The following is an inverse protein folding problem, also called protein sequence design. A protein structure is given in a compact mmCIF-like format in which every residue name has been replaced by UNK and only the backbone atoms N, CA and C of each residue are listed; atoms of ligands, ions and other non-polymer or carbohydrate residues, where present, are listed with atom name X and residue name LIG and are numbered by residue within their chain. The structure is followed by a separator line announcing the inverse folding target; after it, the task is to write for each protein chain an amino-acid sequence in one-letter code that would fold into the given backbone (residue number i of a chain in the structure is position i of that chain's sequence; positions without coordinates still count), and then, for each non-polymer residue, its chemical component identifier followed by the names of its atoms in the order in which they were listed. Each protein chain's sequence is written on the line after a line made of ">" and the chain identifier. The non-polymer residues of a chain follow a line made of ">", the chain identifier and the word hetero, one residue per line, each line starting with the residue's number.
data_IF_523157746750
#
_entry.id   IF_523157746750
#
_cell.length_a   1.000
_cell.length_b   1.000
_cell.length_c   1.000
_cell.angle_alpha   90.00
_cell.angle_beta   90.00
_cell.angle_gamma   90.00
#
_symmetry.space_group_name_H-M   'P 1'
#
loop_
_entity.id
_entity.type
_entity.pdbx_description
1 polymer ?
#
# COMPACT_ATOMS: atom_id res chain seq x y z
N UNK A 1 0.09 -57.45 -23.45
CA UNK A 1 -0.47 -57.61 -21.58
C UNK A 1 0.90 -56.74 -21.35
N UNK A 2 0.79 -55.47 -20.79
CA UNK A 2 -0.13 -55.57 -19.64
C UNK A 2 0.91 -56.15 -18.16
N UNK A 3 1.48 -55.31 -17.40
CA UNK A 3 1.06 -53.90 -16.80
C UNK A 3 2.32 -53.60 -15.70
N UNK A 4 2.79 -52.57 -15.39
CA UNK A 4 3.12 -51.87 -14.00
C UNK A 4 3.71 -50.47 -14.21
N UNK A 5 2.89 -49.31 -13.76
CA UNK A 5 2.57 -48.79 -12.77
C UNK A 5 3.77 -48.60 -12.02
N UNK A 6 4.53 -47.48 -11.59
CA UNK A 6 3.64 -46.34 -11.05
C UNK A 6 3.53 -45.67 -9.42
N UNK A 7 3.85 -44.56 -9.33
CA UNK A 7 4.23 -43.71 -7.85
C UNK A 7 5.18 -44.27 -7.09
N UNK A 8 5.86 -43.38 -5.95
CA UNK A 8 5.77 -42.31 -5.78
C UNK A 8 6.31 -41.93 -4.10
N UNK A 9 6.85 -41.24 -3.50
CA UNK A 9 7.19 -40.52 -2.50
C UNK A 9 8.74 -39.85 -2.13
N UNK A 10 9.39 -38.93 -2.65
CA UNK A 10 9.35 -37.95 -1.20
C UNK A 10 10.24 -37.89 -0.27
N UNK A 11 11.03 -37.34 -0.28
CA UNK A 11 11.92 -36.45 0.69
C UNK A 11 12.62 -35.21 0.60
N UNK A 12 11.81 -34.46 0.96
CA UNK A 12 12.55 -32.69 1.21
C UNK A 12 13.95 -32.41 2.39
N UNK A 13 14.48 -31.41 2.36
CA UNK A 13 15.49 -31.23 2.55
C UNK A 13 15.63 -29.52 2.67
N UNK A 14 15.00 -29.14 3.30
CA UNK A 14 15.19 -27.39 3.37
C UNK A 14 16.85 -26.67 3.56
N UNK A 15 16.90 -25.71 2.70
CA UNK A 15 18.19 -25.19 3.03
C UNK A 15 18.56 -23.98 2.66
N UNK A 16 18.64 -23.55 3.91
CA UNK A 16 18.72 -21.89 4.06
C UNK A 16 20.42 -21.38 3.67
N UNK A 17 20.43 -20.08 2.59
CA UNK A 17 21.13 -19.53 1.99
C UNK A 17 21.13 -18.09 2.76
N UNK A 18 22.00 -17.57 3.39
CA UNK A 18 21.96 -16.16 3.59
C UNK A 18 23.01 -16.32 2.42
N UNK A 19 23.30 -14.42 2.29
CA UNK A 19 24.29 -14.06 1.04
C UNK A 19 25.68 -13.36 1.71
N UNK A 20 26.30 -13.74 1.23
CA UNK A 20 27.68 -13.39 1.99
C UNK A 20 27.79 -11.47 1.86
N UNK A 21 28.27 -10.68 2.82
CA UNK A 21 28.67 -9.77 2.94
C UNK A 21 30.00 -9.70 2.63
N UNK A 22 30.53 -9.17 1.59
CA UNK A 22 31.97 -8.64 1.45
C UNK A 22 32.26 -7.45 0.65
N UNK A 23 33.00 -6.57 1.50
CA UNK A 23 33.30 -4.95 1.33
C UNK A 23 34.55 -5.08 0.52
N UNK A 24 34.36 -4.68 -0.48
CA UNK A 24 35.41 -3.90 -1.22
C UNK A 24 35.11 -2.70 -1.97
N UNK A 25 36.38 -2.17 -1.19
CA UNK A 25 36.32 -0.51 -1.72
C UNK A 25 36.96 -0.62 -2.84
N UNK A 26 36.72 -0.15 -4.22
CA UNK A 26 37.43 0.17 -5.44
C UNK A 26 36.79 2.03 -5.69
N UNK A 27 37.72 2.57 -5.54
CA UNK A 27 37.54 4.01 -5.85
C UNK A 27 37.27 4.57 -7.55
N UNK A 28 36.44 4.39 -7.95
CA UNK A 28 36.30 5.36 -9.28
C UNK A 28 35.70 6.62 -9.27
N UNK A 29 37.06 7.43 -8.83
CA UNK A 29 36.63 9.15 -9.65
C UNK A 29 35.67 9.05 -10.76
N UNK A 30 34.41 9.31 -10.59
CA UNK A 30 34.09 9.73 -11.56
C UNK A 30 33.86 11.55 -11.84
N UNK A 31 34.87 11.93 -12.90
CA UNK A 31 34.62 13.21 -13.16
C UNK A 31 32.77 13.65 -13.74
N UNK A 32 32.37 14.24 -13.71
CA UNK A 32 31.19 15.19 -13.93
C UNK A 32 31.19 15.64 -15.33
N UNK A 33 30.72 14.65 -16.14
CA UNK A 33 30.37 15.54 -17.78
C UNK A 33 28.87 16.41 -17.68
N UNK A 34 29.39 17.54 -17.44
CA UNK A 34 28.22 18.71 -17.65
C UNK A 34 28.06 18.98 -18.77
N UNK A 35 26.80 17.90 -18.85
CA UNK A 35 25.94 18.44 -20.54
C UNK A 35 24.71 19.24 -20.29
N UNK A 36 24.76 20.71 -20.61
CA UNK A 36 23.44 21.17 -20.73
C UNK A 36 22.82 21.63 -22.00
N UNK A 37 21.28 20.55 -21.39
CA UNK A 37 20.73 20.31 -22.38
C UNK A 37 20.17 21.82 -23.14
N UNK A 38 20.66 22.82 -23.85
CA UNK A 38 20.52 23.28 -24.91
C UNK A 38 19.57 22.85 -25.66
N UNK A 39 18.06 23.02 -25.85
CA UNK A 39 17.51 22.88 -27.03
C UNK A 39 17.93 23.49 -28.68
N UNK A 40 17.69 22.84 -29.39
CA UNK A 40 17.91 23.45 -30.53
C UNK A 40 16.88 22.56 -31.12
N UNK A 41 15.98 23.23 -31.83
CA UNK A 41 15.21 22.93 -32.82
C UNK A 41 14.63 21.58 -33.84
N UNK A 42 13.51 20.94 -33.63
CA UNK A 42 13.01 20.17 -34.79
C UNK A 42 13.66 20.90 -35.79
N UNK A 43 14.29 20.36 -36.67
CA UNK A 43 14.75 20.31 -37.85
C UNK A 43 14.13 18.67 -38.48
N UNK A 44 12.91 18.97 -38.58
CA UNK A 44 12.45 17.57 -39.35
C UNK A 44 13.25 17.80 -41.26
N UNK A 45 14.46 16.91 -41.17
CA UNK A 45 15.33 16.74 -42.40
C UNK A 45 14.02 15.58 -42.87
N UNK A 46 13.23 15.80 -43.69
CA UNK A 46 12.93 14.99 -44.98
C UNK A 46 13.67 13.97 -45.19
N UNK A 47 13.53 13.17 -45.88
CA UNK A 47 14.55 11.97 -46.63
C UNK A 47 14.70 12.61 -47.87
N UNK A 48 14.34 13.99 -48.69
CA UNK A 48 14.62 14.23 -49.85
C UNK A 48 16.48 14.81 -49.31
N UNK A 49 17.46 15.09 -48.48
CA UNK A 49 18.37 15.20 -48.52
C UNK A 49 19.27 14.06 -48.87
N UNK A 50 19.10 13.02 -48.84
CA UNK A 50 20.21 11.95 -49.66
C UNK A 50 20.20 11.76 -50.82
N UNK A 51 19.05 12.26 -51.38
CA UNK A 51 19.06 12.21 -53.12
C UNK A 51 20.08 13.21 -53.74
N UNK A 52 20.41 14.35 -53.22
CA UNK A 52 21.02 15.14 -53.88
C UNK A 52 22.31 14.79 -54.02
N UNK A 53 22.95 14.56 -52.97
CA UNK A 53 24.23 14.08 -53.12
C UNK A 53 24.36 12.84 -54.43
N UNK A 54 23.49 11.90 -54.32
CA UNK A 54 23.62 11.01 -55.84
C UNK A 54 23.48 11.60 -57.14
N UNK A 55 22.93 13.06 -57.18
CA UNK A 55 23.46 14.05 -58.76
C UNK A 55 24.25 14.83 -59.09
N UNK A 56 25.34 14.76 -58.49
CA UNK A 56 26.77 14.99 -58.80
C UNK A 56 28.04 13.91 -59.13
N UNK A 57 27.34 13.06 -59.74
CA UNK A 57 27.76 11.92 -60.88
C UNK A 57 28.59 12.60 -62.04
N UNK A 58 28.14 14.09 -62.02
CA UNK A 58 28.29 14.96 -63.21
C UNK A 58 30.01 15.09 -63.60
N UNK A 59 30.74 15.03 -62.10
CA UNK A 59 32.09 15.25 -62.47
C UNK A 59 32.94 13.93 -62.09
N UNK A 60 32.33 12.59 -61.85
CA UNK A 60 33.33 11.45 -62.92
C UNK A 60 33.63 12.28 -64.23
N UNK A 61 35.17 11.59 -64.21
CA UNK A 61 35.94 11.91 -65.74
C UNK A 61 35.18 11.10 -66.39
N UNK A 62 34.29 12.08 -67.57
CA UNK A 62 33.94 10.70 -68.87
C UNK A 62 34.68 10.35 -69.06
N UNK A 63 34.60 8.54 -69.47
CA UNK A 63 35.51 7.90 -70.27
C UNK A 63 36.00 8.16 -71.25
N UNK A 64 37.42 8.99 -71.76
CA UNK A 64 37.93 9.34 -72.88
C UNK A 64 36.77 8.78 -74.49
N UNK A 65 36.05 9.40 -74.65
CA UNK A 65 35.63 9.45 -76.01
C UNK A 65 36.10 9.02 -76.78
N UNK A 66 36.63 7.53 -76.96
CA UNK A 66 37.06 6.42 -77.97
C UNK A 66 36.42 7.06 -79.68
N UNK A 67 36.30 7.86 -79.41
CA UNK A 67 35.99 8.33 -81.26
C UNK A 67 36.46 7.30 -81.86
N UNK A 68 35.41 6.36 -82.39
CA UNK A 68 35.84 5.19 -83.76
C UNK A 68 35.91 5.75 -84.46
N UNK A 69 36.72 6.41 -84.53
CA UNK A 69 37.66 7.18 -85.58
C UNK A 69 38.24 5.40 -86.06
N UNK A 70 37.98 4.82 -87.34
CA UNK A 70 38.79 3.35 -87.48
C UNK A 70 40.09 4.25 -88.02
N UNK A 71 40.79 4.11 -88.02
CA UNK A 71 42.25 5.22 -87.99
C UNK A 71 42.93 4.04 -89.58
N UNK A 72 42.46 4.55 -90.46
CA UNK A 72 43.36 3.84 -91.54
C UNK A 72 44.94 3.44 -91.65
N UNK A 73 45.35 2.64 -90.98
CA UNK A 73 46.58 3.01 -90.51
C UNK A 73 47.21 2.76 -91.87
N UNK A 74 46.87 2.44 -93.54
CA UNK A 74 47.49 1.98 -94.55
C UNK A 74 47.87 3.82 -95.27
N UNK A 75 47.66 4.28 -94.82
CA UNK A 75 47.79 6.08 -95.11
C UNK A 75 48.53 7.06 -94.75
N UNK A 76 48.96 6.57 -93.32
CA UNK A 76 49.69 7.65 -92.55
C UNK A 76 51.19 6.86 -92.38
N UNK A 77 51.71 8.38 -92.79
CA UNK A 77 53.23 8.12 -92.71
C UNK A 77 53.88 8.09 -91.20
N UNK A 78 54.87 6.95 -91.16
CA UNK A 78 55.73 6.48 -89.93
C UNK A 78 55.55 7.23 -89.13
N UNK A 79 56.26 8.33 -89.13
CA UNK A 79 56.46 10.01 -88.34
C UNK A 79 54.74 10.31 -87.62
N UNK A 80 53.82 10.43 -88.53
CA UNK A 80 52.11 10.36 -87.99
C UNK A 80 52.06 9.26 -87.00
N UNK A 81 51.98 8.16 -87.25
CA UNK A 81 51.95 7.21 -86.17
C UNK A 81 52.40 7.23 -85.20
N UNK A 82 53.96 7.14 -85.03
CA UNK A 82 54.51 7.85 -84.21
C UNK A 82 54.22 8.94 -83.27
N UNK A 83 53.62 9.47 -83.81
CA UNK A 83 52.95 10.78 -82.62
C UNK A 83 51.49 10.93 -81.80
N UNK A 84 51.01 9.70 -83.27
CA UNK A 84 49.21 9.12 -82.47
C UNK A 84 49.78 8.55 -81.30
N UNK A 85 50.60 7.34 -82.07
CA UNK A 85 51.20 6.09 -80.72
C UNK A 85 51.23 7.48 -79.25
N UNK A 86 52.11 7.89 -79.42
CA UNK A 86 52.42 8.61 -78.38
C UNK A 86 51.82 9.91 -77.53
N UNK A 87 50.82 10.30 -78.28
CA UNK A 87 50.01 10.71 -77.53
C UNK A 87 48.52 9.48 -76.78
N UNK A 88 48.22 8.82 -77.46
CA UNK A 88 47.40 7.47 -76.90
C UNK A 88 48.43 7.28 -75.61
N UNK A 89 49.18 6.77 -75.64
CA UNK A 89 50.41 6.38 -74.33
C UNK A 89 50.54 7.40 -73.31
N UNK A 90 50.13 9.05 -73.92
CA UNK A 90 50.03 9.80 -72.43
C UNK A 90 48.63 9.52 -72.23
N UNK A 91 47.33 9.41 -73.11
CA UNK A 91 46.16 9.39 -72.87
C UNK A 91 46.14 8.46 -71.88
N UNK A 92 46.55 6.93 -71.43
CA UNK A 92 46.39 5.86 -71.38
C UNK A 92 47.07 6.25 -69.77
N UNK A 93 48.04 6.73 -70.08
CA UNK A 93 49.09 6.89 -68.20
C UNK A 93 48.24 7.93 -67.55
N UNK A 94 47.72 8.97 -68.25
CA UNK A 94 46.64 9.85 -67.42
C UNK A 94 45.60 9.08 -67.11
N UNK A 95 44.95 8.24 -67.56
CA UNK A 95 43.40 7.62 -67.18
C UNK A 95 44.09 6.57 -66.30
N UNK A 96 45.12 6.26 -66.40
CA UNK A 96 45.87 4.89 -65.57
C UNK A 96 45.82 5.60 -64.03
N UNK A 97 46.27 6.68 -64.19
CA UNK A 97 46.75 7.77 -62.82
C UNK A 97 45.78 7.89 -62.00
N UNK A 98 44.19 8.20 -62.63
CA UNK A 98 43.16 8.51 -62.84
C UNK A 98 42.19 7.62 -62.05
N UNK A 99 42.94 6.03 -62.35
CA UNK A 99 41.87 5.23 -62.03
C UNK A 99 42.45 4.59 -60.92
N UNK A 100 43.66 4.85 -60.38
CA UNK A 100 44.43 4.33 -59.41
C UNK A 100 43.75 5.47 -58.47
N UNK A 101 43.74 6.68 -58.46
CA UNK A 101 43.27 7.93 -57.72
C UNK A 101 41.84 7.21 -56.96
N UNK A 102 40.57 6.93 -58.43
CA UNK A 102 39.57 6.52 -58.20
C UNK A 102 39.24 5.54 -56.73
N UNK A 103 40.34 4.58 -57.61
CA UNK A 103 40.03 3.40 -56.82
C UNK A 103 40.87 3.29 -55.17
N UNK A 104 41.69 4.29 -54.77
CA UNK A 104 41.48 4.22 -53.43
C UNK A 104 40.77 5.80 -52.75
N UNK A 105 40.58 5.98 -53.56
CA UNK A 105 39.26 7.44 -52.72
C UNK A 105 37.73 5.98 -52.16
N UNK A 106 37.70 5.47 -53.55
CA UNK A 106 36.74 4.01 -53.01
C UNK A 106 37.21 3.27 -52.13
N UNK A 107 37.90 2.81 -52.15
CA UNK A 107 38.63 2.18 -50.16
C UNK A 107 38.18 2.71 -49.43
N UNK A 108 38.90 3.79 -49.17
CA UNK A 108 38.94 5.15 -47.98
C UNK A 108 37.14 5.15 -47.65
N UNK A 109 36.13 5.12 -48.63
CA UNK A 109 34.76 5.49 -48.32
C UNK A 109 33.94 4.49 -47.99
N UNK A 110 34.51 3.00 -48.25
CA UNK A 110 34.31 1.70 -48.67
C UNK A 110 34.46 1.57 -46.99
N UNK A 111 35.69 1.64 -46.25
CA UNK A 111 36.56 1.64 -45.13
C UNK A 111 35.80 2.59 -44.48
N UNK A 112 35.02 3.18 -44.61
CA UNK A 112 34.62 4.44 -43.50
C UNK A 112 33.12 4.09 -43.18
N UNK A 113 32.49 3.02 -44.17
CA UNK A 113 31.02 3.05 -44.58
C UNK A 113 31.01 1.69 -43.46
N UNK A 114 31.79 0.43 -43.91
CA UNK A 114 32.18 -0.69 -42.81
C UNK A 114 32.14 -0.07 -41.38
N UNK A 115 32.94 0.96 -41.35
CA UNK A 115 33.09 1.33 -39.58
C UNK A 115 31.85 2.12 -39.13
N UNK A 116 31.23 3.14 -40.29
CA UNK A 116 29.78 3.20 -39.61
C UNK A 116 29.29 2.36 -39.26
N UNK A 117 28.88 1.58 -40.17
CA UNK A 117 27.81 0.53 -39.97
C UNK A 117 28.28 -0.19 -38.59
N UNK A 118 29.34 -0.89 -38.62
CA UNK A 118 29.57 -1.11 -37.32
C UNK A 118 29.30 -0.42 -35.54
N UNK A 119 29.64 0.54 -35.70
CA UNK A 119 29.15 1.56 -34.58
C UNK A 119 27.99 1.83 -34.74
N UNK A 120 27.17 2.51 -35.86
CA UNK A 120 25.39 1.89 -35.80
C UNK A 120 24.80 0.63 -35.15
N UNK A 121 25.14 -0.50 -35.49
CA UNK A 121 24.95 -1.61 -35.08
C UNK A 121 25.01 -1.47 -33.45
N UNK A 122 26.25 -1.14 -33.33
CA UNK A 122 27.11 -1.39 -31.18
C UNK A 122 25.74 -0.21 -30.65
N UNK A 123 25.95 0.97 -31.17
CA UNK A 123 24.79 1.81 -30.32
C UNK A 123 23.44 1.73 -30.12
N UNK A 124 22.97 1.02 -31.53
CA UNK A 124 21.80 0.39 -31.51
C UNK A 124 21.41 -0.54 -30.49
N UNK A 125 22.51 -1.46 -30.44
CA UNK A 125 22.44 -3.05 -29.68
C UNK A 125 22.25 -2.01 -27.94
N UNK A 126 23.43 -1.51 -27.97
CA UNK A 126 23.88 -0.41 -26.63
C UNK A 126 22.31 0.28 -26.06
N UNK A 127 21.81 1.20 -27.06
CA UNK A 127 20.43 1.45 -27.03
C UNK A 127 18.94 0.65 -27.07
N UNK A 128 19.55 -0.29 -27.27
CA UNK A 128 18.35 -1.40 -27.00
C UNK A 128 18.22 -1.95 -25.43
N UNK A 129 19.67 -1.88 -25.02
CA UNK A 129 19.93 -2.92 -23.53
C UNK A 129 19.29 -1.73 -22.36
N UNK A 130 19.92 -0.22 -23.04
CA UNK A 130 19.24 0.90 -21.88
C UNK A 130 18.01 0.93 -22.03
N UNK A 131 17.15 0.44 -22.68
CA UNK A 131 15.51 0.80 -22.53
C UNK A 131 14.92 -0.46 -22.31
N UNK A 132 15.49 -1.76 -22.24
CA UNK A 132 15.00 -2.27 -21.11
C UNK A 132 15.52 -2.56 -19.85
N UNK A 133 16.15 -1.99 -19.04
CA UNK A 133 16.67 -2.06 -18.35
C UNK A 133 15.88 -0.46 -17.46
N UNK A 134 15.95 0.41 -18.19
CA UNK A 134 14.69 1.75 -18.24
C UNK A 134 13.41 1.51 -17.82
N UNK A 135 13.20 0.19 -18.87
CA UNK A 135 11.36 -0.45 -18.35
C UNK A 135 11.30 -1.08 -17.43
N UNK A 136 12.40 -2.01 -17.06
CA UNK A 136 12.76 -3.09 -15.63
C UNK A 136 12.54 -2.07 -14.49
N UNK A 137 13.60 -0.99 -14.83
CA UNK A 137 13.22 -0.19 -13.27
C UNK A 137 12.07 0.74 -13.27
N UNK A 138 11.21 1.10 -14.33
CA UNK A 138 10.02 1.56 -14.44
C UNK A 138 8.87 1.11 -14.05
N UNK A 139 8.89 -0.21 -13.96
CA UNK A 139 8.11 -1.22 -13.69
C UNK A 139 8.07 -1.52 -12.26
N UNK A 140 9.28 -1.85 -11.96
CA UNK A 140 9.52 -1.75 -10.34
C UNK A 140 9.17 -1.27 -9.32
N UNK A 141 9.31 -0.15 -10.00
CA UNK A 141 8.95 1.56 -9.73
C UNK A 141 7.82 1.81 -9.44
N UNK A 142 7.06 1.11 -10.52
CA UNK A 142 5.38 1.13 -10.53
C UNK A 142 4.48 0.63 -9.85
N UNK A 143 4.93 -0.78 -9.50
CA UNK A 143 5.05 -2.34 -8.95
C UNK A 143 5.04 -1.42 -6.92
N UNK A 144 6.58 -0.91 -6.56
CA UNK A 144 6.70 -0.06 -5.33
C UNK A 144 6.10 0.52 -4.83
N UNK A 145 5.26 1.56 -5.70
CA UNK A 145 4.47 2.31 -5.74
C UNK A 145 3.45 1.97 -5.68
N UNK A 146 2.82 1.09 -6.39
CA UNK A 146 1.52 0.35 -5.63
C UNK A 146 1.24 -0.46 -4.23
N UNK A 147 1.92 -0.78 -4.24
CA UNK A 147 2.20 -1.17 -2.92
C UNK A 147 2.69 -0.45 -1.66
N UNK A 148 3.10 0.70 -1.69
CA UNK A 148 3.09 1.93 -1.10
C UNK A 148 1.84 2.82 -1.04
N UNK A 149 1.19 2.45 -2.04
CA UNK A 149 -0.23 2.96 -1.79
C UNK A 149 -1.30 2.21 -0.73
N UNK A 150 -0.83 0.88 -1.23
CA UNK A 150 -2.09 -0.04 -0.76
C UNK A 150 -1.75 -0.48 0.76
N UNK A 151 -0.32 -0.44 1.46
CA UNK A 151 0.04 -0.07 2.84
C UNK A 151 -0.52 0.95 3.34
N UNK A 152 -0.31 1.85 3.17
CA UNK A 152 -1.23 3.30 3.53
C UNK A 152 -2.32 3.34 3.40
N UNK A 153 -3.07 2.40 2.84
CA UNK A 153 -4.17 2.45 2.97
C UNK A 153 -4.66 1.42 4.00
N UNK A 154 -4.24 0.46 3.69
CA UNK A 154 -4.16 -0.93 4.83
C UNK A 154 -4.44 -0.11 6.38
N UNK A 155 -2.81 0.32 6.99
CA UNK A 155 -2.75 0.91 8.00
C UNK A 155 -3.49 2.28 7.94
N UNK A 156 -3.84 2.90 7.14
CA UNK A 156 -5.50 3.96 7.61
C UNK A 156 -7.10 3.19 7.85
N UNK A 157 -7.03 2.11 7.41
CA UNK A 157 -8.21 1.31 7.55
C UNK A 157 -7.62 0.54 8.99
N UNK A 158 -6.90 0.23 9.14
CA UNK A 158 -6.69 -0.26 10.45
C UNK A 158 -6.24 0.71 12.27
N UNK A 159 -6.27 1.82 11.67
CA UNK A 159 -6.08 2.88 12.69
C UNK A 159 -7.68 3.47 12.97
N UNK A 160 -8.71 3.14 12.15
CA UNK A 160 -9.88 3.00 11.98
C UNK A 160 -10.70 2.30 12.80
N UNK A 161 -10.20 0.86 12.69
CA UNK A 161 -10.45 -0.14 13.77
C UNK A 161 -10.33 0.18 14.87
N UNK A 162 -11.66 0.47 15.77
CA UNK A 162 -11.42 0.08 16.90
C UNK A 162 -11.97 -1.24 17.87
N UNK A 163 -10.87 -2.37 18.00
CA UNK A 163 -11.03 -3.44 18.55
C UNK A 163 -12.07 -3.85 19.78
N UNK A 164 -11.93 -2.51 20.34
CA UNK A 164 -13.09 -2.18 21.72
C UNK A 164 -14.27 -1.97 21.04
N UNK A 165 -14.88 -1.51 20.35
CA UNK A 165 -15.76 -0.82 19.80
C UNK A 165 -16.73 -1.93 18.89
N UNK A 166 -15.70 -2.97 18.29
CA UNK A 166 -16.41 -4.63 17.89
C UNK A 166 -16.54 -5.18 18.61
N UNK A 167 -15.71 -5.51 19.77
CA UNK A 167 -16.08 -5.71 20.97
C UNK A 167 -17.33 -5.75 21.42
N UNK A 168 -17.65 -4.22 21.97
CA UNK A 168 -18.90 -4.04 23.11
C UNK A 168 -19.52 -2.77 21.94
N UNK A 169 -20.23 -3.22 20.58
CA UNK A 169 -20.82 -2.42 19.98
C UNK A 169 -21.72 -2.13 20.90
N UNK A 170 -21.88 -0.40 21.57
CA UNK A 170 -22.95 0.10 21.77
C UNK A 170 -23.66 1.29 20.93
N UNK A 171 -25.11 0.74 20.72
CA UNK A 171 -25.89 1.83 19.74
C UNK A 171 -26.97 1.56 20.42
N UNK A 172 -28.01 2.36 19.94
CA UNK A 172 -29.73 2.94 20.04
C UNK A 172 -30.30 1.52 19.23
N UNK A 173 -31.55 1.33 19.50
CA UNK A 173 -32.54 0.68 18.82
C UNK A 173 -34.18 1.71 19.46
N UNK A 174 -34.64 2.64 18.71
CA UNK A 174 -35.27 3.88 19.18
C UNK A 174 -35.11 4.13 20.61
N UNK A 175 -36.39 3.92 21.53
CA UNK A 175 -36.38 4.10 23.09
C UNK A 175 -34.96 3.18 24.02
N UNK A 176 -34.61 2.47 23.33
CA UNK A 176 -33.73 0.87 24.18
C UNK A 176 -32.20 1.96 24.00
N UNK A 177 -30.92 1.59 24.82
CA UNK A 177 -29.99 1.39 24.61
C UNK A 177 -29.70 -0.20 24.16
N UNK A 178 -28.99 -0.29 23.33
CA UNK A 178 -28.34 -1.77 22.89
C UNK A 178 -26.85 -2.07 22.89
N UNK A 179 -26.29 -3.01 23.47
CA UNK A 179 -24.94 -3.53 23.23
C UNK A 179 -24.91 -5.32 22.64
N UNK A 180 -23.88 -4.76 21.68
CA UNK A 180 -23.97 -6.43 20.55
C UNK A 180 -25.07 -7.05 20.30
N UNK A 181 -26.06 -5.83 19.68
CA UNK A 181 -27.34 -6.10 19.21
C UNK A 181 -28.37 -6.34 20.23
N UNK A 182 -27.93 -6.49 21.53
CA UNK A 182 -29.11 -7.04 22.85
C UNK A 182 -29.28 -5.47 23.51
N UNK A 183 -31.00 -5.52 23.46
CA UNK A 183 -31.84 -4.40 24.32
C UNK A 183 -31.69 -4.66 25.48
N UNK A 184 -31.03 -3.43 25.94
CA UNK A 184 -30.99 -3.03 27.21
C UNK A 184 -32.63 -2.22 28.17
N UNK A 185 -33.68 -3.35 28.74
CA UNK A 185 -35.09 -2.35 29.07
C UNK A 185 -36.24 -2.65 28.72
N UNK A 186 -37.13 -2.26 28.91
CA UNK A 186 -38.41 -2.83 28.60
C UNK A 186 -39.51 -2.16 28.77
N UNK A 187 -40.12 -2.14 27.96
CA UNK A 187 -41.15 -1.28 27.35
C UNK A 187 -42.87 -1.54 27.17
N UNK A 188 -43.67 -1.35 28.00
CA UNK A 188 -45.27 -1.97 27.57
C UNK A 188 -45.66 -2.10 26.08
N UNK A 189 -45.24 -1.36 25.51
CA UNK A 189 -45.54 -1.22 24.03
C UNK A 189 -44.59 -2.54 23.64
N UNK A 190 -43.78 -2.63 23.84
CA UNK A 190 -42.31 -3.24 23.59
C UNK A 190 -41.75 -4.31 24.21
N UNK A 191 -42.19 -5.19 24.66
CA UNK A 191 -41.44 -6.31 25.71
C UNK A 191 -40.75 -6.88 25.83
N UNK A 192 -39.28 -7.01 26.23
CA UNK A 192 -38.36 -7.43 25.95
C UNK A 192 -37.70 -8.38 26.94
N UNK A 193 -37.57 -9.93 26.51
CA UNK A 193 -37.61 -11.06 27.76
C UNK A 193 -36.40 -10.52 28.63
N UNK A 194 -36.16 -11.36 29.74
CA UNK A 194 -34.96 -10.91 30.92
C UNK A 194 -34.06 -11.40 30.20
N UNK A 195 -34.23 -12.69 29.62
CA UNK A 195 -32.79 -13.29 29.36
C UNK A 195 -32.19 -12.64 28.69
N UNK A 196 -32.80 -11.24 27.57
CA UNK A 196 -31.67 -10.57 26.53
C UNK A 196 -31.28 -9.17 27.55
N UNK A 197 -32.42 -9.13 28.69
CA UNK A 197 -31.70 -7.56 29.93
C UNK A 197 -30.41 -7.89 30.36
N UNK A 198 -30.67 -9.75 31.25
CA UNK A 198 -29.60 -9.93 31.73
C UNK A 198 -28.26 -10.22 30.95
N UNK A 199 -28.89 -10.68 29.58
CA UNK A 199 -27.16 -11.28 28.57
C UNK A 199 -26.38 -9.49 27.96
N UNK A 200 -27.45 -8.63 27.83
CA UNK A 200 -26.69 -7.27 27.97
C UNK A 200 -26.45 -6.38 29.31
N UNK A 201 -26.85 -6.63 30.64
CA UNK A 201 -26.03 -6.18 31.47
C UNK A 201 -24.76 -7.22 31.74
N UNK A 202 -24.87 -8.59 31.47
CA UNK A 202 -23.49 -9.13 31.85
C UNK A 202 -23.12 -8.39 30.54
N UNK A 203 -22.91 -7.92 29.02
CA UNK A 203 -21.73 -7.55 28.61
C UNK A 203 -21.27 -6.08 29.10
N UNK A 204 -22.55 -5.62 29.77
CA UNK A 204 -21.75 -4.22 30.23
C UNK A 204 -21.39 -4.35 31.33
N UNK A 205 -21.35 -5.55 32.12
CA UNK A 205 -20.61 -5.99 33.43
C UNK A 205 -19.05 -6.29 33.04
N UNK A 206 -19.47 -7.38 31.79
CA UNK A 206 -17.52 -7.32 31.17
C UNK A 206 -16.77 -6.37 30.80
N UNK A 207 -17.62 -5.42 29.95
CA UNK A 207 -17.14 -3.90 29.31
C UNK A 207 -16.14 -3.36 30.64
N UNK A 208 -17.10 -2.95 31.83
CA UNK A 208 -16.90 -2.47 32.84
C UNK A 208 -15.30 -2.92 33.48
N UNK A 209 -15.54 -4.31 33.75
CA UNK A 209 -14.33 -4.91 34.32
C UNK A 209 -13.06 -4.77 33.12
N UNK A 210 -13.16 -5.29 32.14
CA UNK A 210 -12.15 -4.94 31.18
C UNK A 210 -11.54 -3.25 31.04
N UNK A 211 -12.35 -2.66 31.28
CA UNK A 211 -11.75 -0.79 31.39
C UNK A 211 -11.42 -0.85 32.31
N UNK A 212 -11.90 -1.38 33.41
CA UNK A 212 -11.10 -1.39 35.11
C UNK A 212 -9.14 -1.78 34.98
N UNK A 213 -9.39 -3.27 34.31
CA UNK A 213 -8.21 -4.13 34.17
C UNK A 213 -7.43 -3.25 33.56
N UNK A 214 -8.02 -2.66 31.90
CA UNK A 214 -6.99 -2.26 31.16
C UNK A 214 -6.80 -0.32 31.57
N UNK A 215 -7.03 0.42 32.56
CA UNK A 215 -6.48 0.99 33.38
C UNK A 215 -5.65 0.82 34.44
N UNK A 216 -5.80 -0.44 35.40
CA UNK A 216 -5.16 -0.61 36.42
C UNK A 216 -5.99 -0.31 37.34
N UNK A 217 -7.51 -0.14 37.46
CA UNK A 217 -7.85 0.65 38.15
C UNK A 217 -8.47 -0.74 39.57
N UNK A 218 -8.54 -0.46 40.61
CA UNK A 218 -9.13 -1.10 42.22
C UNK A 218 -10.57 -0.54 42.37
N UNK A 219 -11.63 -0.70 42.34
CA UNK A 219 -12.72 -0.03 42.85
C UNK A 219 -13.09 -0.11 43.86
N UNK A 220 -12.97 0.82 45.22
CA UNK A 220 -13.17 1.02 46.01
C UNK A 220 -13.92 0.08 47.22
N UNK A 221 -15.25 0.31 47.22
CA UNK A 221 -16.64 -0.71 47.54
C UNK A 221 -17.21 -2.18 46.60
N UNK A 222 -17.33 -1.70 45.38
CA UNK A 222 -17.77 -2.56 45.14
C UNK A 222 -16.86 -3.37 43.17
N UNK A 223 -16.82 -4.41 43.48
CA UNK A 223 -16.16 -5.57 42.18
C UNK A 223 -16.93 -5.73 41.35
N UNK A 224 -17.29 -5.46 40.05
CA UNK A 224 -18.22 -6.22 38.92
C UNK A 224 -17.33 -7.87 38.67
N UNK A 225 -17.93 -8.36 38.46
CA UNK A 225 -17.82 -10.16 38.06
C UNK A 225 -18.79 -10.46 37.30
N UNK A 226 -18.09 -10.44 35.68
CA UNK A 226 -19.01 -11.30 34.30
C UNK A 226 -18.70 -12.44 34.64
N UNK A 227 -20.30 -12.50 34.49
CA UNK A 227 -20.28 -14.37 34.87
C UNK A 227 -21.62 -14.40 33.02
N UNK A 228 -21.67 -13.99 31.82
CA UNK A 228 -21.92 -13.45 31.03
C UNK A 228 -23.64 -13.51 31.45
N UNK A 229 -24.89 -13.84 31.63
CA UNK A 229 -26.25 -13.23 31.62
C UNK A 229 -26.75 -13.71 33.22
N UNK A 230 -25.31 -14.12 34.21
CA UNK A 230 -25.87 -14.34 35.57
C UNK A 230 -24.66 -13.69 36.17
N UNK A 231 -24.24 -12.46 35.74
CA UNK A 231 -23.00 -11.75 36.32
C UNK A 231 -23.63 -11.10 37.98
N UNK A 232 -22.86 -10.94 38.45
CA UNK A 232 -23.27 -10.56 39.95
C UNK A 232 -21.95 -9.40 40.11
N UNK A 233 -22.09 -8.37 41.52
CA UNK A 233 -21.71 -7.42 42.00
C UNK A 233 -20.96 -7.92 43.32
N UNK A 234 -20.02 -7.96 43.71
CA UNK A 234 -19.42 -8.20 44.88
C UNK A 234 -19.57 -6.95 45.97
N UNK A 235 -20.10 -6.62 46.89
CA UNK A 235 -19.71 -5.44 47.75
C UNK A 235 -19.13 -6.26 49.11
N UNK A 236 -17.81 -5.13 49.42
CA UNK A 236 -16.97 -5.20 50.67
C UNK A 236 -18.09 -4.67 51.67
N UNK A 237 -17.93 -5.18 52.69
CA UNK A 237 -18.65 -5.78 54.11
C UNK A 237 -17.76 -5.52 54.77
N UNK A 238 -17.42 -3.90 55.85
CA UNK A 238 -16.73 -4.29 56.68
C UNK A 238 -15.33 -4.06 56.82
N UNK A 239 -14.54 -4.24 57.60
CA UNK A 239 -13.03 -4.34 57.31
C UNK A 239 -12.56 -5.94 57.59
N UNK A 240 -12.34 -6.62 56.46
CA UNK A 240 -11.18 -7.31 55.78
C UNK A 240 -11.64 -8.65 55.30
N UNK A 241 -12.92 -9.26 55.13
CA UNK A 241 -12.65 -10.48 54.53
C UNK A 241 -14.16 -11.26 53.60
N UNK A 242 -15.35 -10.78 54.08
CA UNK A 242 -16.74 -11.31 53.48
C UNK A 242 -17.28 -9.69 52.34
N UNK A 243 -17.25 -10.43 51.17
CA UNK A 243 -17.65 -10.02 49.89
C UNK A 243 -19.24 -10.50 50.00
N UNK A 244 -20.32 -9.58 50.26
CA UNK A 244 -21.27 -10.03 50.06
C UNK A 244 -21.90 -9.68 48.50
N UNK A 245 -22.54 -11.24 47.97
CA UNK A 245 -22.73 -10.96 46.77
C UNK A 245 -24.22 -10.55 46.38
N UNK A 246 -24.36 -9.70 45.27
CA UNK A 246 -25.52 -9.20 44.51
C UNK A 246 -25.36 -9.60 43.00
N UNK A 247 -27.05 -10.63 43.30
CA UNK A 247 -26.70 -11.25 41.44
C UNK A 247 -27.30 -9.64 40.48
N UNK A 248 -26.92 -9.42 39.32
CA UNK A 248 -26.95 -8.86 38.57
C UNK A 248 -27.79 -9.45 36.77
N UNK A 249 -28.64 -10.10 37.86
CA UNK A 249 -30.03 -10.52 36.83
C UNK A 249 -30.98 -10.92 37.70
N UNK A 250 -32.18 -10.68 36.43
CA UNK A 250 -33.44 -11.07 37.38
C UNK A 250 -34.68 -11.86 36.44
N UNK A 251 -35.19 -12.83 36.81
CA UNK A 251 -35.89 -13.47 36.22
C UNK A 251 -37.09 -13.65 36.18
N UNK A 252 -37.97 -11.96 36.64
CA UNK A 252 -38.68 -11.53 36.84
C UNK A 252 -39.67 -11.68 38.29
N UNK A 253 -39.05 -12.24 39.36
CA UNK A 253 -39.09 -13.22 40.55
C UNK A 253 -39.26 -11.48 41.21
N UNK A 254 -40.27 -11.28 42.39
CA UNK A 254 -40.13 -10.17 43.29
C UNK A 254 -39.18 -10.11 44.63
N UNK A 255 -39.07 -11.17 44.53
CA UNK A 255 -37.82 -11.53 45.64
C UNK A 255 -36.60 -11.31 45.25
N UNK A 256 -36.28 -11.28 43.98
CA UNK A 256 -34.90 -11.22 43.26
C UNK A 256 -34.78 -9.46 42.85
N UNK A 257 -35.86 -8.76 42.60
CA UNK A 257 -35.68 -7.80 42.57
C UNK A 257 -35.49 -6.56 43.22
N UNK A 258 -35.02 -6.79 45.10
CA UNK A 258 -34.63 -5.92 45.56
C UNK A 258 -33.09 -6.74 45.94
N UNK A 259 -32.37 -7.30 45.68
CA UNK A 259 -30.94 -8.05 45.37
C UNK A 259 -30.84 -7.45 44.06
N UNK A 260 -31.34 -7.40 43.06
CA UNK A 260 -30.94 -6.73 41.77
C UNK A 260 -30.94 -5.29 41.76
N UNK A 261 -31.66 -4.44 42.43
CA UNK A 261 -31.86 -3.19 42.45
C UNK A 261 -30.64 -2.49 43.24
N UNK A 262 -30.30 -3.36 44.45
CA UNK A 262 -28.83 -3.39 44.78
C UNK A 262 -27.69 -3.22 43.99
N UNK A 263 -27.54 -4.55 43.11
CA UNK A 263 -26.52 -4.81 42.54
C UNK A 263 -26.60 -3.55 41.17
N UNK A 264 -27.61 -3.26 40.61
CA UNK A 264 -27.87 -2.08 39.93
C UNK A 264 -27.17 -0.36 40.14
N UNK A 265 -27.39 -0.32 41.67
CA UNK A 265 -27.18 0.73 42.31
C UNK A 265 -25.23 0.72 42.40
N UNK A 266 -24.66 -0.52 42.41
CA UNK A 266 -23.63 -0.95 43.01
C UNK A 266 -22.81 -0.57 41.36
N UNK A 267 -23.19 -1.15 40.37
CA UNK A 267 -23.03 -1.01 39.21
C UNK A 267 -22.44 0.27 38.42
N UNK A 268 -23.67 1.05 39.34
CA UNK A 268 -23.82 2.30 38.63
C UNK A 268 -22.31 3.47 39.56
N UNK A 269 -22.12 2.89 40.18
CA UNK A 269 -21.35 3.68 41.36
C UNK A 269 -19.97 2.90 40.70
N UNK A 270 -20.27 1.90 40.54
CA UNK A 270 -18.60 1.50 39.74
C UNK A 270 -18.32 2.56 38.28
N UNK A 271 -19.29 2.30 37.80
CA UNK A 271 -19.33 3.71 36.57
C UNK A 271 -19.02 4.82 36.67
N UNK A 272 -19.69 5.31 37.82
CA UNK A 272 -18.79 6.87 38.41
C UNK A 272 -17.63 7.31 39.10
N UNK A 273 -16.98 5.75 39.66
CA UNK A 273 -16.22 6.22 40.01
C UNK A 273 -14.89 5.49 38.99
N UNK A 274 -14.78 5.02 38.02
CA UNK A 274 -14.35 4.78 36.77
C UNK A 274 -14.45 6.51 35.63
N UNK A 275 -15.29 6.74 35.42
CA UNK A 275 -15.86 7.65 35.25
C UNK A 275 -15.02 9.35 35.83
N UNK A 276 -15.20 9.52 37.25
CA UNK A 276 -13.87 10.16 37.77
C UNK A 276 -12.33 10.04 37.74
N UNK A 277 -12.09 8.97 38.04
CA UNK A 277 -10.53 8.48 37.46
C UNK A 277 -10.83 8.59 35.51
N UNK A 278 -11.52 8.77 34.78
CA UNK A 278 -11.20 9.19 33.39
C UNK A 278 -11.01 10.31 33.39
N UNK A 279 -12.03 11.46 33.83
CA UNK A 279 -11.64 12.64 34.04
C UNK A 279 -10.35 13.35 34.71
N UNK A 280 -10.24 12.43 35.66
CA UNK A 280 -8.91 12.92 36.46
C UNK A 280 -7.63 13.08 35.06
N UNK A 281 -7.74 11.74 34.39
CA UNK A 281 -6.97 11.76 33.21
C UNK A 281 -6.73 12.23 31.93
N UNK A 282 -8.43 12.56 31.87
CA UNK A 282 -8.54 12.86 30.70
C UNK A 282 -9.37 14.53 30.69
N UNK A 283 -9.10 15.75 31.52
CA UNK A 283 -9.70 16.73 31.92
C UNK A 283 -10.69 17.50 30.55
N UNK A 284 -10.68 16.96 28.96
CA UNK A 284 -11.43 17.06 28.55
C UNK A 284 -12.60 16.79 27.76
N UNK A 285 -12.55 15.17 28.73
CA UNK A 285 -13.90 14.51 28.93
C UNK A 285 -14.86 14.86 29.44
N UNK A 286 -16.10 14.81 29.24
CA UNK A 286 -17.21 15.29 29.39
C UNK A 286 -18.29 14.10 29.21
N UNK A 287 -18.92 13.66 30.80
CA UNK A 287 -19.82 12.78 30.54
C UNK A 287 -21.22 13.50 30.34
N UNK A 288 -21.84 13.10 29.34
CA UNK A 288 -23.50 13.95 29.23
C UNK A 288 -24.82 13.99 30.63
N UNK A 289 -24.59 12.89 31.08
CA UNK A 289 -25.60 12.69 32.30
C UNK A 289 -24.87 12.51 33.89
N UNK A 290 -25.45 13.64 34.89
CA UNK A 290 -24.92 13.51 36.01
C UNK A 290 -25.33 12.17 36.32
N UNK A 291 -24.78 11.57 37.20
CA UNK A 291 -24.68 10.42 38.31
C UNK A 291 -25.02 11.01 39.70
N UNK A 292 -26.01 10.38 40.59
CA UNK A 292 -26.46 10.59 41.57
C UNK A 292 -26.90 9.56 42.42
N UNK A 293 -26.05 9.15 43.35
CA UNK A 293 -26.38 7.37 43.97
C UNK A 293 -27.06 6.63 43.21
N UNK A 294 -28.41 6.42 43.42
CA UNK A 294 -29.06 5.74 42.32
C UNK A 294 -29.75 6.19 40.79
N UNK A 295 -29.29 7.46 40.67
CA UNK A 295 -29.94 8.37 39.69
C UNK A 295 -28.97 8.48 38.53
N UNK A 296 -29.10 8.69 37.31
CA UNK A 296 -28.43 9.15 36.55
C UNK A 296 -29.38 9.79 35.11
N UNK A 297 -29.20 11.00 34.87
CA UNK A 297 -29.85 12.16 34.24
C UNK A 297 -31.31 12.56 35.10
N UNK A 298 -31.15 12.18 36.31
CA UNK A 298 -32.23 12.29 37.45
C UNK A 298 -33.41 11.06 37.04
N UNK A 299 -32.71 10.12 36.03
CA UNK A 299 -33.97 9.25 36.01
C UNK A 299 -33.20 7.88 36.74
N UNK A 300 -34.63 7.00 37.81
CA UNK A 300 -33.56 5.68 38.68
C UNK A 300 -33.11 4.86 37.53
N UNK A 301 -32.32 3.94 38.05
CA UNK A 301 -32.21 2.68 37.73
C UNK A 301 -32.92 1.07 38.52
N UNK A 302 -33.42 2.26 39.44
CA UNK A 302 -34.24 0.76 39.67
C UNK A 302 -35.64 0.19 38.96
N UNK A 303 -35.55 -1.32 39.47
CA UNK A 303 -36.72 -1.85 38.74
C UNK A 303 -38.24 -1.63 39.50
N UNK A 304 -39.34 -1.53 38.66
CA UNK A 304 -40.81 -1.80 39.16
C UNK A 304 -41.51 -0.21 39.76
N UNK A 305 -40.55 0.79 39.04
CA UNK A 305 -41.57 1.94 38.90
C UNK A 305 -42.15 2.00 37.13
N UNK A 306 -41.57 3.16 36.60
CA UNK A 306 -41.72 3.42 35.46
C UNK A 306 -40.88 2.75 34.40
N UNK A 307 -41.48 2.27 33.51
CA UNK A 307 -40.26 0.65 33.03
C UNK A 307 -39.54 1.74 31.63
N UNK A 308 -40.33 2.89 31.09
CA UNK A 308 -39.97 3.52 30.04
C UNK A 308 -38.77 4.67 30.72
N UNK A 309 -39.10 4.92 31.84
CA UNK A 309 -37.64 5.72 32.62
C UNK A 309 -36.59 5.11 33.21
N UNK A 310 -37.06 3.96 32.73
CA UNK A 310 -35.93 2.79 33.72
C UNK A 310 -35.30 2.33 32.83
N UNK A 311 -36.02 1.82 31.04
CA UNK A 311 -35.21 1.97 30.00
C UNK A 311 -34.21 2.99 29.80
N UNK A 312 -34.89 4.34 29.85
CA UNK A 312 -34.19 5.59 29.84
C UNK A 312 -32.65 5.75 30.37
N UNK A 313 -33.04 5.14 31.50
CA UNK A 313 -31.77 5.14 32.47
C UNK A 313 -30.84 4.25 32.11
N UNK A 314 -31.15 3.38 31.62
CA UNK A 314 -30.09 2.17 30.88
C UNK A 314 -29.27 2.44 29.69
N UNK A 315 -29.81 3.25 28.85
CA UNK A 315 -29.59 4.01 27.47
C UNK A 315 -28.93 5.36 28.11
N UNK A 316 -28.93 5.61 29.31
CA UNK A 316 -27.81 6.75 29.61
C UNK A 316 -26.54 5.98 30.66
N UNK A 317 -26.93 4.93 31.00
CA UNK A 317 -25.63 4.28 31.63
C UNK A 317 -24.75 3.52 30.63
N UNK A 318 -25.58 2.93 29.39
CA UNK A 318 -24.84 2.55 27.82
C UNK A 318 -23.88 3.35 27.54
N UNK A 319 -24.74 5.10 27.78
CA UNK A 319 -23.61 6.28 26.83
C UNK A 319 -22.65 6.21 27.96
N UNK A 320 -22.69 6.14 29.13
CA UNK A 320 -21.64 6.69 30.18
C UNK A 320 -20.55 5.46 29.53
N UNK A 321 -20.93 4.35 29.57
CA UNK A 321 -20.10 3.10 29.37
C UNK A 321 -19.05 3.27 27.83
N UNK A 322 -19.64 3.80 26.87
CA UNK A 322 -19.44 4.17 25.30
C UNK A 322 -18.04 5.34 25.78
N UNK A 323 -18.28 5.92 26.79
CA UNK A 323 -17.52 7.37 26.65
C UNK A 323 -16.15 6.86 27.06
N UNK A 324 -16.24 5.67 28.76
CA UNK A 324 -15.23 5.20 29.24
C UNK A 324 -14.72 4.15 27.97
N UNK A 325 -15.33 3.39 26.98
CA UNK A 325 -14.42 2.48 26.15
C UNK A 325 -13.70 3.50 25.26
N UNK A 326 -14.09 4.49 24.68
CA UNK A 326 -13.64 5.08 24.38
C UNK A 326 -12.39 6.08 24.64
N UNK A 327 -12.19 6.51 26.37
CA UNK A 327 -11.10 7.13 26.98
C UNK A 327 -10.41 5.65 26.97
N UNK A 328 -10.46 4.84 27.41
CA UNK A 328 -9.53 3.44 27.39
C UNK A 328 -8.77 3.44 26.01
N UNK A 329 -9.72 3.62 25.05
CA UNK A 329 -9.20 3.10 24.01
C UNK A 329 -8.16 3.96 23.25
N UNK A 330 -8.54 5.58 24.02
CA UNK A 330 -7.67 6.45 23.31
C UNK A 330 -6.36 6.29 23.78
N UNK A 331 -6.30 5.92 25.43
CA UNK A 331 -5.14 6.28 26.42
C UNK A 331 -4.25 4.39 26.51
N UNK A 332 -4.85 3.57 25.88
CA UNK A 332 -4.85 2.48 26.28
C UNK A 332 -4.84 1.69 24.44
N UNK A 333 -4.13 2.16 24.08
CA UNK A 333 -4.20 1.37 22.46
C UNK A 333 -3.58 0.07 22.52
#
# INVERSE_FOLDING_TARGET
>A
MDILQGASHVGSTTSTHEPPSTSHHDVFTTTPINTAISSSAQHQSTPEHAETDLRDLSHLPQPPQLADHVIDLDLLSLDQLRREEAALAALVADLEASCISTSQTRQLVWQCAANLQHMTQQTFIAGGLLQLDHHWTSQERASVGVFAVHASDMLRCLQRYNVFNDAFHIWHEGPFGTINGLRLGRLPSRPVEWAEINAALGQATLLLTTVAQRAGMVFAKHVPVARGSYSKMLVAQGSGVKRKEYPLFNDGGFLQRQKFNTALKCLLECVDEAGRQAIVEEPSLRFPYKITRAKIGDLSIEVGGNDEQWTRALKYLLTHLKWLLAWVAKRYP
#
